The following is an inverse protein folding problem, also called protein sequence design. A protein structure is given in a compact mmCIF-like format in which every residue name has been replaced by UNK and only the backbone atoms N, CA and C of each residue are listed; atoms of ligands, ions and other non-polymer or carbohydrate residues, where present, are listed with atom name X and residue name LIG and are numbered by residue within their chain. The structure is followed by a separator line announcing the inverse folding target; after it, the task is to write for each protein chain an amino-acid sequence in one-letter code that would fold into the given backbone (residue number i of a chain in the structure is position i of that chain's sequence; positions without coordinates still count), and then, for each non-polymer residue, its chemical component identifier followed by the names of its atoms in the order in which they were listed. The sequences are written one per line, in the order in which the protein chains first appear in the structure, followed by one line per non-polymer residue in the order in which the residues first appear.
data_IF_647183840246
#
_entry.id   IF_647183840246
#
_cell.length_a   1.000
_cell.length_b   1.000
_cell.length_c   1.000
_cell.angle_alpha   90.00
_cell.angle_beta   90.00
_cell.angle_gamma   90.00
#
_symmetry.space_group_name_H-M   'P 1'
#
loop_
_entity.id
_entity.type
_entity.pdbx_description
1 polymer ?
#
# COMPACT_ATOMS: atom_id res chain seq x y z
N UNK A 1 23.58 15.38 -4.97
CA UNK A 1 23.40 14.65 -6.30
C UNK A 1 21.72 13.65 -6.73
N UNK A 2 21.10 14.62 -7.71
CA UNK A 2 20.10 14.38 -8.06
C UNK A 2 19.58 13.14 -9.12
N UNK A 3 18.84 12.14 -8.87
CA UNK A 3 18.29 11.15 -9.59
C UNK A 3 17.25 11.73 -10.76
N UNK A 4 17.67 11.19 -11.56
CA UNK A 4 16.82 11.67 -12.82
C UNK A 4 15.88 10.92 -13.02
N UNK A 5 14.29 11.90 -12.83
CA UNK A 5 13.07 11.00 -13.21
C UNK A 5 13.08 10.40 -14.53
N UNK A 6 13.38 9.42 -14.58
CA UNK A 6 12.84 8.79 -16.26
C UNK A 6 11.18 8.41 -16.39
N UNK A 7 10.21 9.34 -16.76
CA UNK A 7 9.26 9.48 -17.21
C UNK A 7 8.60 8.63 -18.53
N UNK A 8 7.43 7.77 -18.11
CA UNK A 8 6.91 7.26 -19.17
C UNK A 8 7.28 6.07 -19.96
N UNK A 9 7.19 5.12 -19.32
CA UNK A 9 6.42 3.36 -19.70
C UNK A 9 4.83 3.49 -19.71
N UNK A 10 4.64 3.21 -21.04
CA UNK A 10 2.69 3.13 -20.86
C UNK A 10 2.79 2.16 -20.13
N UNK A 11 2.39 2.39 -18.72
CA UNK A 11 1.46 1.18 -18.13
C UNK A 11 0.07 1.46 -18.43
N UNK A 12 -1.15 0.64 -18.52
CA UNK A 12 -2.76 0.63 -19.16
C UNK A 12 -3.03 0.96 -17.69
N UNK A 13 -2.30 0.97 -16.38
CA UNK A 13 -3.19 1.65 -15.09
C UNK A 13 -2.21 2.14 -14.56
N UNK A 14 -2.89 3.24 -13.69
CA UNK A 14 -2.05 4.70 -13.19
C UNK A 14 -0.87 4.15 -12.15
N UNK A 15 -0.18 5.24 -12.00
CA UNK A 15 1.55 5.01 -11.80
C UNK A 15 1.59 4.68 -10.02
N UNK A 16 2.15 3.55 -10.09
CA UNK A 16 3.16 2.47 -8.72
C UNK A 16 4.16 3.58 -9.34
N UNK A 17 4.89 4.23 -8.66
CA UNK A 17 6.19 4.45 -8.41
C UNK A 17 6.87 3.33 -8.09
N UNK A 18 7.87 3.07 -9.26
CA UNK A 18 9.62 2.28 -8.59
C UNK A 18 10.43 3.55 -8.60
N UNK A 19 11.54 2.60 -7.54
CA UNK A 19 12.90 3.64 -7.05
C UNK A 19 13.09 2.94 -6.54
N UNK A 20 14.78 3.08 -6.56
CA UNK A 20 15.70 2.34 -5.93
C UNK A 20 15.87 2.78 -4.55
N UNK A 21 16.18 1.86 -3.59
CA UNK A 21 16.37 1.83 -2.35
C UNK A 21 17.08 0.16 -1.37
N UNK A 22 18.33 0.67 -1.00
CA UNK A 22 18.87 -0.44 -0.15
C UNK A 22 19.10 -1.63 -0.99
N UNK A 23 19.65 -1.01 -2.47
CA UNK A 23 20.46 -1.91 -3.45
C UNK A 23 19.13 -2.36 -4.21
N UNK A 24 17.76 -2.44 -4.22
CA UNK A 24 16.67 -2.96 -4.44
C UNK A 24 15.93 -2.10 -5.12
N UNK A 25 14.69 -2.86 -5.81
CA UNK A 25 13.65 -2.03 -6.46
C UNK A 25 12.66 -2.01 -5.94
N UNK A 26 11.70 -1.09 -5.17
CA UNK A 26 10.68 -0.64 -4.58
C UNK A 26 9.42 -0.25 -5.62
N UNK A 27 8.17 -0.74 -5.05
CA UNK A 27 7.24 -0.43 -5.73
C UNK A 27 6.50 0.55 -5.09
N UNK A 28 6.34 1.29 -5.08
CA UNK A 28 5.13 2.29 -4.27
C UNK A 28 3.76 2.53 -5.05
N UNK A 29 3.17 2.08 -4.08
CA UNK A 29 1.91 2.31 -4.17
C UNK A 29 0.97 3.20 -3.74
N UNK A 30 0.43 4.44 -4.51
CA UNK A 30 0.02 5.76 -2.97
C UNK A 30 -1.64 5.33 -3.65
N UNK A 31 -2.26 5.87 -2.28
CA UNK A 31 -3.72 5.52 -2.22
C UNK A 31 -4.07 6.86 -1.18
N UNK A 32 -5.29 7.07 -1.22
CA UNK A 32 -5.90 8.23 -0.55
C UNK A 32 -7.21 7.81 0.27
N UNK A 33 -7.13 8.62 1.74
CA UNK A 33 -8.05 7.75 2.76
C UNK A 33 -7.44 5.92 3.24
N UNK A 34 -8.19 6.10 4.54
CA UNK A 34 -7.64 4.50 5.26
C UNK A 34 -8.23 3.70 5.91
N UNK A 35 -10.01 3.94 5.46
CA UNK A 35 -11.03 2.91 5.56
C UNK A 35 -10.99 1.69 5.17
N UNK A 36 -11.13 0.76 5.81
CA UNK A 36 -11.22 -0.71 5.39
C UNK A 36 -11.24 -1.37 3.88
N UNK A 37 -12.71 -0.92 3.49
CA UNK A 37 -12.80 -0.70 2.10
C UNK A 37 -11.41 -0.19 0.96
N UNK A 38 -11.39 0.92 1.03
CA UNK A 38 -10.10 1.67 0.57
C UNK A 38 -8.43 0.57 0.81
N UNK A 39 -8.14 0.24 2.23
CA UNK A 39 -7.58 -0.49 2.74
C UNK A 39 -7.39 -2.46 1.51
N UNK A 40 -8.62 -2.71 1.40
CA UNK A 40 -9.00 -4.12 0.91
C UNK A 40 -8.66 -3.91 -0.58
N UNK A 41 -8.94 -2.84 -1.44
CA UNK A 41 -9.36 -2.61 -2.78
C UNK A 41 -7.81 -2.75 -3.10
N UNK A 42 -6.81 -1.49 -2.27
CA UNK A 42 -5.22 -0.90 -2.55
C UNK A 42 -4.66 -2.59 -2.26
N UNK A 43 -4.54 -2.90 -1.57
CA UNK A 43 -3.99 -4.07 -1.10
C UNK A 43 -3.80 -5.25 -2.30
N UNK A 44 -5.24 -5.35 -2.96
CA UNK A 44 -5.59 -5.94 -4.19
C UNK A 44 -4.91 -5.45 -5.25
N UNK A 45 -5.37 -4.55 -5.48
CA UNK A 45 -4.31 -3.87 -7.06
C UNK A 45 -3.07 -3.70 -6.61
N UNK A 46 -2.19 -3.37 -5.39
CA UNK A 46 -0.69 -3.83 -5.01
C UNK A 46 -0.39 -5.29 -5.55
N UNK A 47 -1.03 -5.86 -5.20
CA UNK A 47 -0.83 -7.44 -5.22
C UNK A 47 -0.76 -7.76 -6.60
N UNK A 48 -1.92 -7.18 -7.46
CA UNK A 48 -1.57 -7.32 -8.75
C UNK A 48 -0.18 -6.63 -9.55
N UNK A 49 -0.08 -5.78 -9.36
CA UNK A 49 0.88 -4.48 -10.09
C UNK A 49 2.30 -4.97 -9.58
N UNK A 50 2.48 -5.98 -8.48
CA UNK A 50 3.47 -6.72 -7.77
C UNK A 50 3.77 -8.42 -8.81
N UNK A 51 2.81 -8.88 -9.15
CA UNK A 51 2.92 -9.74 -9.92
C UNK A 51 3.06 -9.44 -11.46
N UNK A 52 2.94 -8.24 -11.78
CA UNK A 52 2.62 -7.68 -13.02
C UNK A 52 4.14 -7.92 -13.51
N UNK A 53 4.93 -6.70 -12.59
CA UNK A 53 5.82 -6.14 -12.29
C UNK A 53 6.98 -6.65 -12.14
N UNK A 54 6.97 -7.97 -11.40
CA UNK A 54 7.99 -8.82 -10.75
C UNK A 54 9.18 -8.14 -9.49
N UNK A 55 8.47 -6.63 -9.35
CA UNK A 55 9.04 -6.41 -8.55
C UNK A 55 8.42 -6.90 -6.81
N UNK A 56 9.77 -7.11 -5.72
CA UNK A 56 9.07 -8.17 -4.61
C UNK A 56 9.22 -7.07 -3.61
N UNK A 57 9.35 -5.81 -3.69
CA UNK A 57 9.36 -5.19 -2.36
C UNK A 57 8.93 -3.85 -2.59
N UNK A 58 7.85 -3.88 -1.75
CA UNK A 58 6.71 -2.27 -2.07
C UNK A 58 6.30 -2.12 -0.76
N UNK A 59 5.84 -0.82 -1.00
CA UNK A 59 5.05 0.00 -0.05
C UNK A 59 3.82 0.47 -0.55
N UNK A 60 2.41 0.74 0.94
CA UNK A 60 1.66 0.89 0.07
C UNK A 60 1.12 2.03 1.26
N UNK A 61 0.95 3.17 0.56
CA UNK A 61 1.14 4.60 1.34
C UNK A 61 -0.11 5.14 1.27
N UNK A 62 -0.91 5.11 2.49
CA UNK A 62 -2.07 6.27 2.80
C UNK A 62 -2.35 6.87 3.07
N UNK A 63 -2.41 8.28 2.55
CA UNK A 63 -2.56 9.11 2.93
C UNK A 63 -3.73 9.16 3.21
N UNK A 64 -3.54 10.36 4.18
CA UNK A 64 -5.48 10.68 5.03
C UNK A 64 -6.31 11.82 4.02
N UNK A 65 -7.48 11.05 4.06
CA UNK A 65 -8.21 11.95 2.97
C UNK A 65 -8.28 13.35 2.43
N UNK A 66 -7.86 14.10 4.45
CA UNK A 66 -7.41 15.54 3.64
C UNK A 66 -6.35 15.74 2.34
N UNK A 67 -5.62 14.79 1.78
CA UNK A 67 -4.62 14.92 0.98
C UNK A 67 -5.41 15.53 -0.37
N UNK A 68 -6.89 15.25 -0.71
CA UNK A 68 -7.69 15.50 -1.75
C UNK A 68 -7.76 17.33 -1.83
N UNK A 69 -7.52 17.86 -0.92
CA UNK A 69 -8.09 19.26 -1.10
C UNK A 69 -6.67 20.09 -1.02
N UNK A 70 -5.23 19.00 -0.84
CA UNK A 70 -4.18 20.07 -1.02
C UNK A 70 -3.92 20.25 -2.46
N UNK A 71 -3.20 21.68 -3.29
CA UNK A 71 -3.09 21.98 -3.92
C UNK A 71 -2.08 20.88 -4.83
N UNK A 72 -2.02 21.00 -6.20
CA UNK A 72 -1.60 19.72 -7.35
C UNK A 72 0.18 20.44 -7.44
N UNK A 73 0.60 21.62 -5.97
CA UNK A 73 1.60 22.03 -6.73
C UNK A 73 3.03 21.46 -5.48
N UNK A 74 4.28 21.67 -6.20
CA UNK A 74 5.45 20.75 -5.63
C UNK A 74 5.29 21.15 -4.36
N UNK A 75 5.49 22.62 -4.03
CA UNK A 75 5.75 22.78 -2.39
C UNK A 75 4.28 22.60 -1.93
N UNK A 76 2.77 22.34 -2.22
CA UNK A 76 2.08 22.00 -1.41
C UNK A 76 2.20 20.52 -1.05
N UNK A 77 2.26 19.90 -2.48
CA UNK A 77 2.49 18.67 -2.20
C UNK A 77 3.49 17.95 -0.94
N UNK A 78 4.80 18.34 -1.45
CA UNK A 78 6.11 18.40 -0.29
C UNK A 78 5.53 18.74 1.29
N UNK A 79 5.04 20.05 1.09
CA UNK A 79 4.84 20.36 2.57
C UNK A 79 3.35 19.93 3.46
N UNK A 80 2.92 18.79 2.80
CA UNK A 80 2.06 17.87 2.90
C UNK A 80 2.36 16.73 3.49
N UNK A 81 3.25 16.32 2.49
CA UNK A 81 3.63 14.62 2.56
C UNK A 81 4.52 15.14 4.00
N UNK A 82 5.45 16.03 4.27
CA UNK A 82 6.57 16.11 5.38
C UNK A 82 5.30 16.74 6.53
N UNK A 83 4.87 16.58 6.66
CA UNK A 83 3.78 17.06 7.94
C UNK A 83 2.35 15.99 8.36
N UNK A 84 1.58 15.60 7.44
CA UNK A 84 0.67 14.91 7.14
C UNK A 84 1.19 13.17 8.09
N UNK A 85 0.22 13.10 9.07
CA UNK A 85 0.45 11.24 9.47
C UNK A 85 0.12 10.44 8.36
N UNK A 86 1.06 9.62 7.82
CA UNK A 86 -0.10 8.78 6.69
C UNK A 86 0.06 7.19 7.42
N UNK A 87 -0.45 6.38 7.16
CA UNK A 87 -0.12 4.83 7.36
C UNK A 87 0.52 4.14 6.19
N UNK A 88 1.24 3.27 6.35
CA UNK A 88 2.19 2.90 5.34
C UNK A 88 2.41 0.89 5.68
N UNK A 89 1.86 0.31 4.62
CA UNK A 89 2.36 -1.11 4.55
C UNK A 89 3.71 -1.47 4.02
N UNK A 90 4.39 -2.60 4.57
CA UNK A 90 6.02 -2.90 3.69
C UNK A 90 5.82 -4.08 3.17
N UNK A 91 5.75 -4.38 1.99
CA UNK A 91 5.55 -5.64 1.94
C UNK A 91 6.86 -6.42 1.11
N UNK A 92 7.83 -6.84 1.34
CA UNK A 92 8.61 -7.94 1.11
C UNK A 92 8.56 -8.91 0.94
N UNK A 93 9.03 -9.89 0.56
CA UNK A 93 8.85 -11.21 0.00
C UNK A 93 9.14 -12.27 2.14
N UNK A 94 10.14 -11.73 2.78
CA UNK A 94 10.44 -11.84 3.91
C UNK A 94 9.62 -11.27 5.67
N UNK A 95 9.53 -10.09 5.15
CA UNK A 95 9.37 -9.17 6.10
C UNK A 95 8.00 -7.90 5.89
N UNK A 96 6.97 -8.36 6.41
CA UNK A 96 6.13 -7.37 6.13
C UNK A 96 5.65 -6.53 7.54
N UNK A 97 5.84 -5.03 7.49
CA UNK A 97 5.63 -4.31 8.29
C UNK A 97 3.96 -3.50 8.04
N UNK A 98 3.90 -2.46 9.41
CA UNK A 98 2.53 -1.70 9.27
C UNK A 98 3.18 -0.40 10.06
N UNK A 99 3.48 0.61 9.62
CA UNK A 99 3.53 1.71 10.27
C UNK A 99 2.44 2.49 9.93
N UNK A 100 1.91 3.53 11.28
CA UNK A 100 0.74 4.16 11.39
C UNK A 100 1.11 5.59 12.14
N UNK A 101 0.71 6.20 11.65
CA UNK A 101 1.04 8.11 12.69
C UNK A 101 2.65 8.75 12.20
N UNK A 102 2.89 8.20 11.53
CA UNK A 102 4.25 8.88 11.18
C UNK A 102 4.33 9.67 9.75
N UNK A 103 5.03 10.92 9.37
CA UNK A 103 5.35 11.17 8.01
C UNK A 103 6.28 10.37 7.05
N UNK A 104 5.34 10.74 5.60
CA UNK A 104 6.21 9.39 4.76
C UNK A 104 7.87 9.70 5.17
N UNK A 105 8.65 10.81 5.20
CA UNK A 105 9.98 10.63 5.66
C UNK A 105 10.49 9.75 6.93
N UNK A 106 9.67 10.33 7.79
CA UNK A 106 9.68 9.19 8.98
C UNK A 106 9.64 7.84 8.52
N UNK A 107 8.69 7.53 7.66
CA UNK A 107 8.76 5.90 7.39
C UNK A 107 9.71 5.54 6.50
N UNK A 108 10.64 6.38 5.21
CA UNK A 108 11.43 5.92 5.30
C UNK A 108 12.95 6.03 5.64
N UNK A 109 13.00 6.95 6.84
CA UNK A 109 14.22 6.66 7.52
C UNK A 109 13.73 5.16 8.65
N UNK A 110 12.56 5.03 9.04
CA UNK A 110 12.45 3.51 9.31
C UNK A 110 12.53 2.61 8.47
N UNK A 111 12.48 2.62 7.38
CA UNK A 111 12.41 1.46 6.08
C UNK A 111 14.22 1.72 6.11
N UNK A 112 15.44 2.47 6.11
CA UNK A 112 16.11 2.16 5.77
C UNK A 112 16.99 1.99 7.22
N UNK A 113 16.34 2.24 8.52
CA UNK A 113 16.95 1.95 9.79
C UNK A 113 16.88 0.36 10.21
N UNK A 114 15.45 0.20 10.38
CA UNK A 114 15.06 -1.06 10.77
C UNK A 114 14.87 -2.33 9.47
N UNK A 115 14.30 -2.11 8.58
CA UNK A 115 13.69 -2.93 7.71
C UNK A 115 15.07 -3.26 6.59
N UNK A 116 16.23 -2.64 6.32
CA UNK A 116 17.19 -2.79 5.93
C UNK A 116 17.86 -3.97 6.87
N UNK A 117 18.00 -3.05 8.26
CA UNK A 117 18.87 -4.12 9.15
C UNK A 117 18.21 -5.55 8.88
N UNK A 118 16.64 -5.80 9.37
CA UNK A 118 16.05 -6.99 9.28
C UNK A 118 16.20 -7.86 8.12
N UNK A 119 15.97 -7.34 6.65
CA UNK A 119 16.30 -8.08 5.49
C UNK A 119 17.69 -8.31 5.38
N UNK A 120 18.85 -7.95 6.28
CA UNK A 120 19.84 -8.21 5.98
C UNK A 120 20.24 -9.45 6.84
N UNK A 121 19.42 -9.35 8.20
CA UNK A 121 19.70 -10.61 9.02
C UNK A 121 18.50 -11.31 8.91
N UNK A 122 18.04 -11.56 7.63
CA UNK A 122 16.59 -12.35 7.43
C UNK A 122 15.64 -12.01 8.21
N UNK A 123 15.23 -11.96 8.59
CA UNK A 123 13.89 -11.87 9.68
C UNK A 123 12.73 -12.20 9.32
N UNK A 124 12.28 -12.75 9.16
CA UNK A 124 10.77 -13.44 8.79
C UNK A 124 9.49 -12.76 9.87
N UNK A 125 8.78 -12.06 8.94
CA UNK A 125 7.43 -11.37 10.06
C UNK A 125 6.23 -11.12 9.04
N UNK A 126 5.57 -11.99 9.07
CA UNK A 126 4.20 -12.09 8.49
C UNK A 126 3.59 -10.13 9.13
N UNK A 127 2.43 -9.95 8.08
CA UNK A 127 1.62 -8.35 8.73
C UNK A 127 1.00 -8.85 10.21
N UNK A 128 0.91 -7.79 10.97
CA UNK A 128 0.23 -8.01 12.37
C UNK A 128 -1.10 -8.47 11.99
N UNK A 129 -1.21 -9.44 12.70
CA UNK A 129 -2.50 -10.39 12.96
C UNK A 129 -3.74 -9.66 12.81
N UNK A 130 -3.86 -8.44 13.77
CA UNK A 130 -5.08 -6.91 13.11
C UNK A 130 -5.78 -6.90 11.65
N UNK A 131 -4.67 -6.18 11.11
CA UNK A 131 -4.60 -6.55 9.70
C UNK A 131 -5.23 -7.43 8.73
N UNK A 132 -4.88 -8.38 8.64
CA UNK A 132 -5.50 -9.29 8.06
C UNK A 132 -6.56 -10.34 8.95
N UNK A 133 -6.75 -10.01 9.84
CA UNK A 133 -8.63 -10.15 10.25
C UNK A 133 -9.36 -8.87 9.76
N UNK A 134 -8.77 -7.84 10.07
CA UNK A 134 -9.73 -6.81 9.27
C UNK A 134 -9.84 -6.71 7.61
N UNK A 135 -8.94 -7.46 7.05
CA UNK A 135 -8.81 -7.70 5.83
C UNK A 135 -10.00 -8.56 5.21
N UNK A 136 -9.63 -9.78 5.92
CA UNK A 136 -10.58 -11.18 5.72
C UNK A 136 -11.94 -10.62 6.02
N UNK A 137 -12.55 -10.24 7.20
CA UNK A 137 -13.94 -9.13 7.45
C UNK A 137 -14.56 -8.58 6.39
N UNK A 138 -13.56 -8.04 5.91
CA UNK A 138 -14.25 -6.55 4.94
C UNK A 138 -14.06 -7.79 3.71
N UNK A 139 -13.33 -8.88 3.36
CA UNK A 139 -13.67 -10.13 1.98
C UNK A 139 -15.15 -10.63 2.43
N UNK A 140 -15.34 -11.14 3.61
CA UNK A 140 -16.58 -11.79 3.63
C UNK A 140 -17.74 -10.83 3.47
N UNK A 141 -17.52 -9.41 4.38
CA UNK A 141 -18.92 -8.91 3.93
C UNK A 141 -18.63 -8.58 3.01
N UNK A 142 -17.75 -8.28 1.87
CA UNK A 142 -18.38 -8.22 0.05
C UNK A 142 -18.86 -9.06 -0.87
N UNK A 143 -18.44 -10.36 0.17
CA UNK A 143 -19.08 -11.14 -1.02
C UNK A 143 -20.74 -11.88 -0.37
N UNK A 144 -20.73 -11.76 0.86
CA UNK A 144 -21.80 -11.36 1.37
C UNK A 144 -23.34 -10.76 0.90
N UNK A 145 -22.97 -9.27 0.68
CA UNK A 145 -23.47 -8.46 -0.18
C UNK A 145 -23.48 -8.67 -1.83
N UNK A 146 -22.92 -9.24 -2.26
CA UNK A 146 -22.45 -9.65 -3.69
C UNK A 146 -23.93 -10.48 -3.80
N UNK A 147 -23.46 -12.12 -2.64
CA UNK A 147 -24.20 -13.10 -2.39
C UNK A 147 -26.14 -13.09 -2.45
N UNK A 148 -26.27 -11.94 -1.78
CA UNK A 148 -27.51 -11.36 -1.34
C UNK A 148 -28.58 -10.92 -2.40
N UNK A 149 -27.75 -10.33 -3.17
CA UNK A 149 -27.97 -9.93 -4.62
C UNK A 149 -28.92 -10.88 -5.64
N UNK A 150 -28.54 -12.09 -5.42
CA UNK A 150 -28.84 -12.90 -6.17
C UNK A 150 -29.91 -13.82 -5.90
N UNK A 151 -30.40 -13.82 -4.86
CA UNK A 151 -31.30 -14.91 -4.35
C UNK A 151 -32.78 -14.32 -4.50
N UNK A 152 -33.70 -15.07 -5.62
CA UNK A 152 -34.74 -16.02 -5.54
C UNK A 152 -34.17 -17.48 -5.42
N UNK A 153 -32.94 -17.85 -5.43
CA UNK A 153 -32.15 -19.44 -5.61
C UNK A 153 -32.09 -19.48 -4.48
N UNK A 154 -31.69 -19.00 -3.03
CA UNK A 154 -31.91 -19.85 -1.83
C UNK A 154 -33.19 -20.79 -1.83
N UNK A 155 -34.15 -20.14 -2.17
CA UNK A 155 -35.14 -21.34 -2.02
C UNK A 155 -35.41 -22.57 -2.28
N UNK A 156 -34.47 -23.36 -3.46
CA UNK A 156 -34.58 -23.91 -4.34
C UNK A 156 -33.41 -25.36 -3.98
N UNK A 157 -32.65 -25.40 -2.48
CA UNK A 157 -31.76 -26.35 -2.11
C UNK A 157 -32.59 -26.95 -0.73
N UNK A 158 -33.97 -26.27 -0.31
CA UNK A 158 -34.48 -26.79 0.54
C UNK A 158 -35.76 -27.64 -0.03
#
# INVERSE_FOLDING_TARGET
QGGSGISEVSYISVPDIVFSLLGREWLLSVKIGENVPTLKSAFIQYQRHKEESRINHGLILFLPSSARNVKPTEQDVNSFINKSPVTCLVDTPILKEEYRGLTFPQVLLRLISEVGAKLEQKLEKGYPLKLVITLLKQHVSDLMTTVSLSDPMLLRVV
#
